data_IF_031294863620
#
_entry.id   IF_031294863620
#
_cell.length_a   1.000
_cell.length_b   1.000
_cell.length_c   1.000
_cell.angle_alpha   90.00
_cell.angle_beta   90.00
_cell.angle_gamma   90.00
#
_symmetry.space_group_name_H-M   'P 1'
#
loop_
_entity.id
_entity.type
_entity.pdbx_description
1 polymer ?
#
# COMPACT_ATOMS: atom_id res chain seq x y z
N UNK A 1 7.60 -18.73 -16.93
CA UNK A 1 8.02 -18.43 -16.05
C UNK A 1 6.99 -17.16 -15.25
N UNK A 2 6.74 -16.82 -14.21
CA UNK A 2 6.19 -15.96 -12.77
C UNK A 2 7.01 -15.56 -12.23
N UNK A 3 6.54 -14.26 -11.39
CA UNK A 3 7.44 -13.57 -10.72
C UNK A 3 6.57 -13.92 -9.17
N UNK A 4 4.65 -14.74 -9.54
CA UNK A 4 3.94 -14.89 -8.45
C UNK A 4 2.89 -16.07 -8.62
N UNK A 5 3.47 -17.08 -8.50
CA UNK A 5 2.73 -18.17 -9.06
C UNK A 5 1.34 -17.61 -8.28
N UNK A 6 0.28 -18.69 -8.69
CA UNK A 6 -1.01 -18.34 -8.40
C UNK A 6 -1.42 -19.62 -7.63
N UNK A 7 -1.76 -19.74 -6.35
CA UNK A 7 -1.93 -21.08 -5.63
C UNK A 7 -2.88 -20.78 -5.18
N UNK A 8 -4.17 -22.11 -5.15
CA UNK A 8 -5.63 -21.99 -4.63
C UNK A 8 -4.95 -22.71 -3.61
N UNK A 9 -6.14 -22.39 -2.09
CA UNK A 9 -6.18 -23.68 -1.32
C UNK A 9 -7.01 -24.36 -1.29
N UNK A 10 -7.30 -25.53 -0.56
CA UNK A 10 -7.94 -26.95 -0.35
C UNK A 10 -9.33 -26.21 -0.32
N UNK A 11 -9.86 -25.26 0.51
CA UNK A 11 -11.14 -25.25 -0.17
C UNK A 11 -11.67 -25.02 -1.63
N UNK A 12 -11.23 -23.66 -1.90
CA UNK A 12 -11.26 -23.57 -3.45
C UNK A 12 -11.29 -24.80 -4.64
N UNK A 13 -10.36 -25.78 -4.11
CA UNK A 13 -10.02 -27.13 -4.80
C UNK A 13 -11.20 -27.52 -5.13
N UNK A 14 -11.51 -27.81 -3.61
CA UNK A 14 -12.82 -28.70 -3.26
C UNK A 14 -14.08 -28.51 -3.97
N UNK A 15 -13.94 -27.14 -3.93
CA UNK A 15 -15.68 -26.69 -4.65
C UNK A 15 -15.30 -26.37 -6.23
N UNK A 16 -14.04 -26.48 -6.56
CA UNK A 16 -14.37 -26.59 -7.99
C UNK A 16 -14.32 -28.08 -8.51
N UNK A 17 -13.50 -29.13 -7.83
CA UNK A 17 -14.37 -30.21 -7.88
C UNK A 17 -15.44 -31.04 -7.47
N UNK A 18 -16.31 -29.99 -6.94
CA UNK A 18 -17.93 -30.19 -6.86
C UNK A 18 -18.78 -29.85 -7.68
N UNK A 19 -18.10 -28.78 -8.70
CA UNK A 19 -18.66 -27.97 -9.56
C UNK A 19 -18.31 -28.18 -10.65
N UNK A 20 -17.63 -29.72 -10.96
CA UNK A 20 -17.10 -30.28 -12.05
C UNK A 20 -16.09 -29.03 -12.95
N UNK A 21 -15.31 -28.34 -12.53
CA UNK A 21 -14.72 -27.00 -13.12
C UNK A 21 -12.87 -27.05 -12.79
N UNK A 22 -12.05 -27.29 -13.74
CA UNK A 22 -10.95 -27.41 -13.84
C UNK A 22 -10.29 -26.38 -13.07
N UNK A 23 -9.18 -25.73 -11.67
CA UNK A 23 -8.85 -25.18 -11.50
C UNK A 23 -7.35 -25.16 -11.24
N UNK A 24 -6.72 -24.00 -12.35
CA UNK A 24 -5.17 -24.58 -12.80
C UNK A 24 -4.61 -23.76 -11.44
N UNK A 25 -4.51 -24.50 -10.39
CA UNK A 25 -3.35 -24.02 -9.30
C UNK A 25 -1.91 -24.48 -10.03
N UNK A 26 -1.06 -23.13 -9.90
CA UNK A 26 0.18 -23.68 -10.25
C UNK A 26 0.99 -24.27 -9.30
N UNK A 27 1.01 -25.27 -8.50
CA UNK A 27 1.03 -26.41 -7.41
C UNK A 27 0.72 -27.74 -8.13
N UNK A 28 0.18 -27.28 -9.12
CA UNK A 28 -0.36 -29.10 -9.77
C UNK A 28 0.49 -29.24 -10.62
N UNK A 29 1.34 -30.03 -10.45
CA UNK A 29 2.33 -31.04 -11.34
C UNK A 29 1.91 -31.62 -12.35
N UNK A 30 0.98 -32.08 -12.31
CA UNK A 30 0.62 -32.88 -13.88
C UNK A 30 -0.27 -31.97 -14.66
N UNK A 31 -0.40 -30.45 -14.49
CA UNK A 31 -1.00 -29.34 -15.29
C UNK A 31 0.63 -28.68 -15.52
N UNK A 32 1.61 -28.24 -14.91
CA UNK A 32 2.54 -27.27 -14.85
C UNK A 32 4.21 -27.98 -14.86
N UNK A 33 3.91 -29.28 -14.55
CA UNK A 33 5.16 -30.03 -14.10
C UNK A 33 5.98 -29.39 -12.92
N UNK A 34 7.09 -30.30 -12.89
CA UNK A 34 7.95 -29.99 -11.54
C UNK A 34 8.66 -28.21 -12.00
N UNK A 35 8.57 -27.92 -10.15
CA UNK A 35 9.32 -26.56 -10.27
C UNK A 35 10.83 -26.71 -10.24
N UNK A 36 11.35 -26.22 -11.39
CA UNK A 36 13.08 -26.08 -11.69
C UNK A 36 14.02 -25.54 -11.11
N UNK A 37 13.17 -24.02 -10.73
CA UNK A 37 13.72 -22.81 -10.14
C UNK A 37 13.28 -21.67 -9.14
N UNK A 38 12.87 -21.70 -7.62
CA UNK A 38 13.05 -20.51 -7.09
C UNK A 38 13.92 -19.29 -6.58
N UNK A 39 13.75 -17.94 -6.87
CA UNK A 39 14.17 -17.08 -6.07
C UNK A 39 13.45 -16.59 -5.17
N UNK A 40 13.73 -16.54 -4.12
CA UNK A 40 13.03 -15.48 -3.25
C UNK A 40 13.72 -14.46 -2.62
N UNK A 41 12.80 -13.21 -2.36
CA UNK A 41 14.02 -11.95 -1.97
C UNK A 41 14.67 -11.80 -1.59
N UNK A 42 14.59 -12.32 -0.44
CA UNK A 42 16.25 -12.39 0.83
C UNK A 42 17.50 -12.97 -0.04
N UNK A 43 17.48 -14.32 -0.84
CA UNK A 43 18.49 -14.29 -1.82
C UNK A 43 19.09 -13.90 -2.50
N UNK A 44 17.65 -12.85 -3.28
CA UNK A 44 18.41 -11.82 -4.24
C UNK A 44 18.67 -10.87 -3.43
N UNK A 45 18.56 -10.47 -2.42
CA UNK A 45 19.13 -9.04 -1.94
C UNK A 45 20.08 -9.35 -1.39
N UNK A 46 20.10 -10.58 -1.03
CA UNK A 46 21.86 -10.79 -0.41
C UNK A 46 23.11 -11.19 -1.46
N UNK A 47 22.47 -11.38 -2.52
CA UNK A 47 23.56 -11.74 -3.68
C UNK A 47 23.08 -10.38 -4.37
N UNK A 48 23.04 -9.33 -4.34
CA UNK A 48 23.01 -8.26 -4.79
C UNK A 48 22.31 -8.07 -6.31
N UNK A 49 21.53 -8.95 -5.99
CA UNK A 49 20.59 -9.09 -7.88
C UNK A 49 19.26 -7.78 -7.43
N UNK A 50 18.98 -7.45 -6.01
CA UNK A 50 17.90 -6.63 -5.90
C UNK A 50 18.20 -5.64 -4.95
N UNK A 51 18.42 -4.47 -4.93
CA UNK A 51 18.31 -3.63 -4.27
C UNK A 51 17.89 -3.85 -2.75
N UNK A 52 18.21 -3.35 -1.41
CA UNK A 52 17.39 -3.89 0.00
C UNK A 52 16.43 -3.23 0.08
N UNK A 53 15.95 -3.58 0.59
CA UNK A 53 14.19 -3.01 0.86
C UNK A 53 14.21 -2.69 2.52
N UNK A 54 13.16 -1.93 3.17
CA UNK A 54 12.89 -1.97 4.72
C UNK A 54 11.20 -1.61 4.33
N UNK A 55 10.54 -2.37 5.52
CA UNK A 55 9.37 -2.55 5.46
C UNK A 55 8.90 -1.45 6.73
N UNK A 56 8.35 -0.12 6.48
CA UNK A 56 7.18 0.79 7.30
C UNK A 56 5.62 0.38 7.88
N UNK A 57 5.74 0.20 8.55
CA UNK A 57 4.14 -0.36 9.11
C UNK A 57 3.49 1.19 10.20
N UNK A 58 3.08 1.74 9.33
CA UNK A 58 2.70 3.27 10.20
C UNK A 58 0.95 3.14 10.30
N UNK A 59 1.13 3.50 11.85
CA UNK A 59 -0.30 3.61 12.33
C UNK A 59 -0.40 4.50 12.53
N UNK A 60 -1.48 5.74 12.15
CA UNK A 60 -2.59 7.15 12.01
C UNK A 60 -3.89 7.02 13.02
N UNK A 61 -3.43 7.80 14.14
CA UNK A 61 -4.75 8.16 15.21
C UNK A 61 -5.55 9.05 14.64
N UNK A 62 -6.41 8.85 15.28
CA UNK A 62 -7.33 10.50 14.98
C UNK A 62 -6.46 11.52 15.36
N UNK A 63 -5.99 11.52 16.70
CA UNK A 63 -5.07 12.61 17.10
C UNK A 63 -3.99 13.29 16.45
N UNK A 64 -3.22 12.20 15.02
CA UNK A 64 -2.48 12.62 14.30
C UNK A 64 -2.90 13.69 13.08
N UNK A 65 -4.41 13.92 12.89
CA UNK A 65 -4.83 14.24 12.09
C UNK A 65 -5.04 15.25 12.23
N UNK A 66 -4.72 16.81 11.49
CA UNK A 66 -4.46 17.88 11.79
C UNK A 66 -6.10 18.78 12.23
N UNK A 67 -6.43 19.38 13.01
CA UNK A 67 -7.57 19.93 12.88
C UNK A 67 -8.75 20.96 11.75
N UNK A 68 -7.18 21.66 11.09
CA UNK A 68 -7.75 22.10 10.04
C UNK A 68 -8.34 21.31 8.59
N UNK A 69 -7.73 19.78 8.97
CA UNK A 69 -7.94 18.74 8.08
C UNK A 69 -9.29 18.21 8.63
N UNK A 70 -9.40 17.66 9.99
CA UNK A 70 -10.77 17.47 10.43
C UNK A 70 -11.93 18.12 10.21
N UNK A 71 -11.65 19.67 9.96
CA UNK A 71 -12.51 20.36 9.49
C UNK A 71 -13.13 20.58 8.20
N UNK A 72 -12.24 20.13 7.17
CA UNK A 72 -12.87 19.98 6.11
C UNK A 72 -13.14 18.77 5.78
N UNK A 73 -13.23 17.73 6.87
CA UNK A 73 -13.96 16.35 6.61
C UNK A 73 -15.56 16.89 7.10
N UNK A 74 -15.42 17.45 8.36
CA UNK A 74 -16.55 18.02 8.96
C UNK A 74 -17.70 18.53 7.97
N UNK A 75 -16.53 19.71 7.43
CA UNK A 75 -17.43 20.84 6.90
C UNK A 75 -18.06 20.32 4.99
N UNK A 76 -17.07 19.55 4.60
CA UNK A 76 -17.30 19.31 2.71
C UNK A 76 -17.98 18.55 2.67
N UNK A 77 -19.03 18.84 1.46
CA UNK A 77 -20.16 18.01 0.45
C UNK A 77 -19.21 17.03 0.52
N UNK A 78 -18.11 17.22 0.08
CA UNK A 78 -16.84 15.54 -0.50
C UNK A 78 -16.72 15.16 -0.13
N UNK A 79 -16.87 13.96 -0.36
CA UNK A 79 -16.38 12.07 0.17
C UNK A 79 -15.18 12.08 1.16
N UNK A 80 -14.61 12.76 1.75
CA UNK A 80 -13.42 12.68 2.08
C UNK A 80 -13.69 11.88 4.09
N UNK A 81 -13.97 10.62 3.73
CA UNK A 81 -13.67 10.00 4.52
C UNK A 81 -12.43 10.01 5.36
N UNK A 82 -13.06 9.72 6.45
CA UNK A 82 -11.67 9.93 8.06
C UNK A 82 -10.71 8.77 7.80
N UNK A 83 -11.06 7.54 7.80
CA UNK A 83 -10.36 6.53 7.15
C UNK A 83 -9.20 6.66 5.66
N UNK A 84 -9.80 7.26 4.81
CA UNK A 84 -8.91 7.48 3.64
C UNK A 84 -7.63 8.74 4.04
N UNK A 85 -8.56 9.90 4.40
CA UNK A 85 -7.49 10.49 5.02
C UNK A 85 -6.32 9.82 5.59
N UNK A 86 -6.58 9.62 6.83
CA UNK A 86 -5.84 9.38 7.65
C UNK A 86 -4.39 8.45 6.90
N UNK A 87 -4.97 7.62 6.18
CA UNK A 87 -4.36 6.80 5.37
C UNK A 87 -3.05 7.33 4.53
N UNK A 88 -3.77 8.84 4.05
CA UNK A 88 -3.10 9.31 3.45
C UNK A 88 -1.86 10.14 3.74
N UNK A 89 -2.52 10.88 5.05
CA UNK A 89 -1.46 11.47 6.01
C UNK A 89 -0.60 10.25 6.92
N UNK A 90 -0.63 9.34 6.78
CA UNK A 90 0.52 8.04 7.14
C UNK A 90 1.57 8.02 5.61
N UNK A 91 0.77 8.45 4.58
CA UNK A 91 1.44 8.02 2.99
C UNK A 91 2.79 9.32 3.08
N UNK A 92 1.91 10.70 3.42
CA UNK A 92 2.92 11.79 3.61
C UNK A 92 4.09 11.54 4.77
N UNK A 93 3.82 11.12 5.85
CA UNK A 93 4.73 10.82 7.00
C UNK A 93 5.61 9.91 6.58
N UNK A 94 4.99 8.91 5.74
CA UNK A 94 6.33 8.36 5.63
C UNK A 94 7.18 8.44 4.32
N UNK A 95 6.68 9.44 3.53
CA UNK A 95 7.72 10.08 2.27
C UNK A 95 8.20 11.20 2.83
N UNK A 96 8.22 11.60 4.25
CA UNK A 96 8.71 12.70 4.85
C UNK A 96 9.83 12.72 5.52
N UNK A 97 9.49 10.77 6.17
CA UNK A 97 10.37 10.03 6.87
C UNK A 97 10.65 10.78 8.81
N UNK A 98 9.80 11.30 8.57
CA UNK A 98 8.83 11.62 10.16
C UNK A 98 7.91 10.72 10.87
N UNK A 99 8.42 10.63 12.54
CA UNK A 99 7.77 9.98 12.92
C UNK A 99 6.82 11.18 13.66
N UNK A 100 5.35 11.18 14.03
CA UNK A 100 4.60 11.77 14.36
C UNK A 100 4.49 12.31 15.86
N UNK A 101 4.79 12.79 16.89
CA UNK A 101 5.05 12.36 18.33
C UNK A 101 6.56 12.84 18.70
N UNK A 102 6.86 13.80 19.10
CA UNK A 102 8.67 13.66 20.32
C UNK A 102 9.47 13.89 19.38
N UNK A 103 10.50 14.52 19.17
CA UNK A 103 11.74 15.07 18.82
C UNK A 103 12.50 14.90 17.34
N UNK A 104 11.04 14.92 16.77
CA UNK A 104 11.85 15.10 14.93
C UNK A 104 12.61 14.11 14.61
N UNK A 105 11.94 12.79 15.24
CA UNK A 105 12.94 11.31 14.92
C UNK A 105 12.27 10.74 13.58
N UNK A 106 13.26 10.70 12.42
CA UNK A 106 13.32 10.06 11.74
C UNK A 106 13.53 8.74 11.56
N UNK A 107 12.62 7.60 11.11
CA UNK A 107 12.93 6.36 11.09
C UNK A 107 14.29 5.80 10.01
N UNK A 108 14.65 6.67 9.65
CA UNK A 108 15.71 5.69 8.67
C UNK A 108 17.24 7.14 8.81
N UNK A 109 18.53 6.68 8.84
CA UNK A 109 19.66 7.45 8.99
C UNK A 109 19.29 8.77 7.91
N UNK A 110 19.24 8.41 7.10
CA UNK A 110 18.90 9.70 6.04
C UNK A 110 17.56 10.30 6.00
N UNK A 111 18.12 11.22 6.65
CA UNK A 111 16.90 12.12 6.78
C UNK A 111 16.10 12.99 5.55
N UNK A 112 16.96 12.78 4.67
CA UNK A 112 16.23 13.33 3.47
C UNK A 112 14.74 12.98 2.69
N UNK A 113 13.58 13.86 2.30
CA UNK A 113 12.26 13.16 1.97
C UNK A 113 12.77 12.27 0.97
N UNK A 114 11.48 11.80 0.91
CA UNK A 114 11.59 10.67 -0.51
C UNK A 114 11.06 11.52 -1.58
N UNK A 115 11.64 11.20 -3.10
CA UNK A 115 11.37 12.36 -3.90
C UNK A 115 10.52 11.47 -4.99
N UNK A 116 10.34 9.79 -4.68
CA UNK A 116 9.81 9.35 -5.79
C UNK A 116 8.45 8.37 -4.53
N UNK A 117 7.57 8.38 -5.12
CA UNK A 117 6.47 6.77 -4.52
C UNK A 117 5.72 6.08 -5.62
N UNK A 118 5.36 4.81 -5.61
CA UNK A 118 4.49 4.18 -6.64
C UNK A 118 3.41 4.20 -5.61
N UNK A 119 1.94 4.37 -5.79
CA UNK A 119 1.02 3.88 -5.12
C UNK A 119 0.36 2.92 -5.75
N UNK A 120 -0.17 1.57 -4.87
CA UNK A 120 -0.54 0.59 -5.77
C UNK A 120 -2.51 1.06 -4.98
N UNK A 121 -3.17 1.24 -6.13
CA UNK A 121 -4.98 1.47 -5.55
C UNK A 121 -5.70 0.27 -6.13
N UNK A 122 -7.01 0.13 -5.44
CA UNK A 122 -7.72 -1.30 -5.83
C UNK A 122 -8.14 -1.33 -7.17
N UNK A 123 -8.41 0.18 -7.93
CA UNK A 123 -8.70 0.25 -8.92
C UNK A 123 -8.46 1.72 -9.44
N UNK A 124 -8.81 1.60 -10.65
CA UNK A 124 -8.28 3.24 -11.39
C UNK A 124 -9.50 3.88 -10.72
N UNK A 125 -11.52 3.57 -11.10
CA UNK A 125 -12.18 4.38 -10.66
C UNK A 125 -12.73 5.23 -10.68
N UNK A 126 -12.99 6.60 -10.25
CA UNK A 126 -13.52 7.87 -10.57
C UNK A 126 -13.04 8.67 -9.01
N UNK A 127 -12.74 9.84 -9.08
CA UNK A 127 -12.64 11.28 -8.44
C UNK A 127 -13.50 11.50 -6.83
N UNK A 128 -14.15 10.73 -7.01
CA UNK A 128 -15.23 10.35 -5.96
C UNK A 128 -15.33 8.60 -4.88
N UNK A 129 -14.62 8.03 -6.15
CA UNK A 129 -14.89 6.38 -5.15
C UNK A 129 -13.73 7.07 -4.38
N UNK A 130 -14.02 6.51 -3.18
CA UNK A 130 -12.65 6.25 -2.07
C UNK A 130 -11.70 4.98 -2.14
N UNK A 131 -9.98 4.77 -2.29
CA UNK A 131 -9.16 4.05 -2.26
C UNK A 131 -8.75 3.85 -3.52
N UNK A 132 -9.58 4.58 -4.72
CA UNK A 132 -8.94 4.70 -6.37
C UNK A 132 -8.12 5.25 -6.52
N UNK A 133 -7.11 5.15 -7.88
CA UNK A 133 -5.32 6.02 -8.11
C UNK A 133 -6.70 7.35 -8.37
N UNK A 134 -7.51 7.60 -9.10
CA UNK A 134 -8.12 9.00 -9.49
C UNK A 134 -8.60 9.75 -8.26
N UNK A 135 -9.13 9.34 -7.35
CA UNK A 135 -9.81 9.40 -6.24
C UNK A 135 -8.32 10.32 -5.12
N UNK A 136 -7.25 9.46 -4.81
CA UNK A 136 -5.99 9.43 -4.28
C UNK A 136 -5.19 10.85 -4.76
N UNK A 137 -5.20 10.89 -6.24
CA UNK A 137 -4.58 11.82 -7.47
C UNK A 137 -5.47 13.36 -7.02
N UNK A 138 -6.51 13.13 -6.74
CA UNK A 138 -7.19 14.58 -6.65
C UNK A 138 -7.31 15.01 -5.14
N UNK A 139 -7.08 14.45 -4.17
CA UNK A 139 -6.97 14.49 -2.40
C UNK A 139 -5.86 14.99 -2.36
N UNK A 140 -4.56 13.95 -2.61
CA UNK A 140 -3.07 13.98 -1.81
C UNK A 140 -2.88 15.26 -1.62
N UNK A 141 -3.12 15.95 -3.00
CA UNK A 141 -2.68 17.58 -3.00
C UNK A 141 -3.36 18.36 -1.93
N UNK A 142 -4.03 18.44 -1.76
CA UNK A 142 -5.09 18.96 -0.36
C UNK A 142 -5.31 19.10 0.57
N UNK A 143 -4.42 17.69 0.72
CA UNK A 143 -3.99 16.88 2.37
C UNK A 143 -2.68 17.54 2.72
N UNK A 144 -1.30 17.46 1.55
CA UNK A 144 -0.30 17.67 1.62
C UNK A 144 -0.14 18.94 1.79
N UNK A 145 -0.76 20.18 0.94
CA UNK A 145 -0.57 21.50 1.56
C UNK A 145 -1.06 22.24 2.71
N UNK A 146 -2.36 21.49 3.01
CA UNK A 146 -3.12 22.14 4.42
C UNK A 146 -1.70 21.43 5.62
N UNK A 147 -1.04 20.28 5.93
CA UNK A 147 -0.28 19.57 6.48
C UNK A 147 0.69 20.14 6.65
N UNK A 148 1.55 20.84 5.36
CA UNK A 148 2.77 21.78 5.04
C UNK A 148 2.56 23.04 6.35
N UNK A 149 1.38 23.58 6.52
CA UNK A 149 0.75 24.66 6.66
C UNK A 149 0.86 24.55 8.26
N UNK A 150 0.72 23.50 8.51
CA UNK A 150 0.82 23.10 10.33
C UNK A 150 2.25 22.38 10.76
N UNK A 151 3.18 22.08 10.07
CA UNK A 151 4.11 22.10 10.43
C UNK A 151 5.54 23.09 10.11
#
# INVERSE_FOLDING_TARGET
MTATPRLYGESAKIKASEKDCILCSMDDKTLYGEEFYRVNFSYAVQNGLLTDYKALVLTVSEDDVPNNIKQDITNSTTELNFDDTSKLIGVINGLSKMIQGDDHRTWDADPRMMRRAVAFCSAIGNETKAGTSKYVASVLPRISGKYEENT
#
